data_IF_681311160248
#
_entry.id   IF_681311160248
#
_cell.length_a   1.000
_cell.length_b   1.000
_cell.length_c   1.000
_cell.angle_alpha   90.00
_cell.angle_beta   90.00
_cell.angle_gamma   90.00
#
_symmetry.space_group_name_H-M   'P 1'
#
loop_
_entity.id
_entity.type
_entity.pdbx_description
1 polymer ?
#
# COMPACT_ATOMS: atom_id res chain seq x y z
N UNK A 1 -12.80 19.99 -5.73
CA UNK A 1 -12.69 19.08 -7.41
C UNK A 1 -11.37 18.10 -6.19
N UNK A 2 -12.10 16.73 -6.46
CA UNK A 2 -11.29 15.60 -6.27
C UNK A 2 -12.12 14.35 -6.44
N UNK A 3 -13.07 14.33 -7.53
CA UNK A 3 -14.24 13.80 -7.32
C UNK A 3 -14.63 13.18 -9.15
N UNK A 4 -13.47 13.20 -9.86
CA UNK A 4 -13.70 12.97 -10.90
C UNK A 4 -13.84 11.52 -10.80
N UNK A 5 -14.55 10.61 -11.94
CA UNK A 5 -15.11 9.08 -11.75
C UNK A 5 -13.82 7.98 -11.72
N UNK A 6 -14.12 7.14 -11.21
CA UNK A 6 -12.73 6.25 -11.04
C UNK A 6 -12.49 6.03 -12.42
N UNK A 7 -10.73 6.16 -12.74
CA UNK A 7 -10.15 5.83 -14.28
C UNK A 7 -9.33 4.64 -14.15
N UNK A 8 -9.18 3.33 -14.71
CA UNK A 8 -8.48 2.85 -14.89
C UNK A 8 -7.69 3.14 -16.39
N UNK A 9 -6.80 3.63 -16.28
CA UNK A 9 -5.55 4.45 -16.81
C UNK A 9 -4.73 3.84 -17.53
N UNK A 10 -4.67 3.61 -18.71
CA UNK A 10 -4.10 2.97 -19.96
C UNK A 10 -4.20 1.48 -19.68
N UNK A 11 -5.35 0.86 -19.55
CA UNK A 11 -5.76 -0.51 -19.30
C UNK A 11 -5.00 -1.46 -21.13
N UNK A 12 -5.44 -0.03 -22.11
CA UNK A 12 -5.47 -0.50 -23.32
C UNK A 12 -3.56 -1.49 -23.97
N UNK A 13 -2.68 -0.89 -22.92
CA UNK A 13 -1.09 -1.60 -23.00
C UNK A 13 -1.08 -2.74 -22.34
N UNK A 14 -2.10 -3.07 -21.68
CA UNK A 14 -2.07 -4.90 -21.28
C UNK A 14 -2.73 -5.87 -22.12
N UNK A 15 -2.36 -6.82 -21.96
CA UNK A 15 -3.17 -8.01 -22.58
C UNK A 15 -4.86 -8.43 -22.39
N UNK A 16 -5.63 -8.94 -23.26
CA UNK A 16 -6.38 -9.07 -22.50
C UNK A 16 -7.18 -10.26 -21.36
N UNK A 17 -6.10 -10.95 -21.37
CA UNK A 17 -6.14 -12.27 -20.32
C UNK A 17 -5.65 -11.32 -18.96
N UNK A 18 -4.62 -10.49 -19.04
CA UNK A 18 -4.29 -9.61 -17.84
C UNK A 18 -4.74 -8.50 -17.49
N UNK A 19 -6.03 -7.90 -18.78
CA UNK A 19 -7.08 -7.08 -17.85
C UNK A 19 -8.18 -7.59 -17.18
N UNK A 20 -8.84 -9.03 -18.00
CA UNK A 20 -9.97 -9.88 -17.43
C UNK A 20 -9.46 -10.02 -15.84
N UNK A 21 -7.81 -10.61 -15.47
CA UNK A 21 -7.47 -10.74 -14.11
C UNK A 21 -7.11 -9.32 -13.40
N UNK A 22 -7.27 -8.59 -14.13
CA UNK A 22 -6.68 -7.04 -13.36
C UNK A 22 -8.65 -6.81 -12.61
N UNK A 23 -9.56 -7.13 -14.09
CA UNK A 23 -10.66 -6.83 -13.51
C UNK A 23 -11.52 -7.68 -12.35
N UNK A 24 -11.46 -8.68 -12.52
CA UNK A 24 -11.12 -9.95 -11.36
C UNK A 24 -10.98 -9.42 -10.02
N UNK A 25 -9.37 -9.17 -10.07
CA UNK A 25 -9.02 -8.28 -9.01
C UNK A 25 -9.69 -7.44 -8.05
N UNK A 26 -10.11 -6.66 -8.71
CA UNK A 26 -10.69 -5.07 -8.52
C UNK A 26 -11.64 -5.80 -8.27
N UNK A 27 -12.85 -6.21 -8.07
CA UNK A 27 -13.73 -6.79 -8.00
C UNK A 27 -13.93 -7.45 -6.76
N UNK A 28 -13.39 -7.59 -5.89
CA UNK A 28 -13.21 -8.06 -4.61
C UNK A 28 -12.85 -7.22 -3.48
N UNK A 29 -12.18 -5.78 -4.16
CA UNK A 29 -11.93 -4.80 -3.38
C UNK A 29 -13.05 -3.54 -3.82
N UNK A 30 -13.68 -3.11 -2.20
CA UNK A 30 -14.48 -1.41 -1.96
C UNK A 30 -14.26 -0.49 -3.37
N UNK A 31 -13.49 -0.24 -4.31
CA UNK A 31 -13.30 0.79 -5.01
C UNK A 31 -14.02 2.00 -5.28
N UNK A 32 -13.79 2.81 -4.48
CA UNK A 32 -14.84 4.10 -4.74
C UNK A 32 -14.95 4.05 -6.10
N UNK A 33 -16.62 4.81 -6.75
CA UNK A 33 -16.43 5.01 -7.92
C UNK A 33 -16.32 6.36 -8.38
N UNK A 34 -15.58 7.10 -7.81
CA UNK A 34 -14.81 8.99 -7.83
C UNK A 34 -13.78 8.92 -7.04
N UNK A 35 -13.17 9.60 -7.34
CA UNK A 35 -11.44 10.02 -6.96
C UNK A 35 -10.55 9.30 -6.70
N UNK A 36 -10.40 7.99 -7.08
CA UNK A 36 -9.16 6.74 -7.54
C UNK A 36 -8.77 6.93 -8.96
N UNK A 37 -7.11 6.69 -9.54
CA UNK A 37 -6.94 6.64 -10.91
C UNK A 37 -6.19 5.35 -10.33
N UNK A 38 -6.27 4.42 -11.52
CA UNK A 38 -5.16 3.36 -11.41
C UNK A 38 -4.46 2.97 -12.71
N UNK A 39 -3.10 3.52 -12.36
CA UNK A 39 -2.51 3.78 -13.75
C UNK A 39 -1.55 2.65 -13.84
N UNK A 40 -1.66 2.01 -14.96
CA UNK A 40 -0.99 0.85 -15.75
C UNK A 40 0.47 1.39 -16.17
N UNK A 41 1.76 1.92 -15.76
CA UNK A 41 2.35 2.74 -16.91
C UNK A 41 3.14 1.87 -17.55
N UNK A 42 3.25 2.71 -18.66
CA UNK A 42 4.22 1.96 -19.73
C UNK A 42 5.78 2.43 -19.86
N UNK A 43 6.30 2.54 -18.34
CA UNK A 43 7.59 3.07 -18.49
C UNK A 43 8.22 2.19 -17.30
N UNK A 44 9.61 1.84 -16.81
CA UNK A 44 10.06 0.96 -16.07
C UNK A 44 11.03 1.68 -14.79
N UNK A 45 11.06 3.15 -15.54
CA UNK A 45 11.39 4.26 -14.72
C UNK A 45 13.44 3.26 -14.34
N UNK A 46 13.88 2.36 -15.13
CA UNK A 46 15.15 1.91 -14.88
C UNK A 46 16.31 3.24 -14.62
N UNK A 47 16.14 4.64 -15.25
CA UNK A 47 16.81 5.49 -14.97
C UNK A 47 17.03 6.43 -13.76
N UNK A 48 16.04 6.17 -12.97
CA UNK A 48 15.72 6.81 -11.68
C UNK A 48 16.96 6.79 -11.11
N UNK A 49 17.01 7.64 -9.82
CA UNK A 49 18.05 7.69 -8.98
C UNK A 49 17.89 5.97 -8.24
N UNK A 50 18.73 5.83 -7.77
CA UNK A 50 18.73 4.01 -6.61
C UNK A 50 18.41 4.57 -5.72
N UNK A 51 17.66 3.69 -5.28
CA UNK A 51 16.52 4.01 -4.18
C UNK A 51 15.09 5.09 -4.33
N UNK A 52 15.22 5.52 -5.15
CA UNK A 52 13.61 5.97 -5.93
C UNK A 52 12.32 4.87 -5.90
N UNK A 53 11.43 5.21 -5.47
CA UNK A 53 10.37 4.38 -5.21
C UNK A 53 10.06 4.20 -6.58
N UNK A 54 9.90 5.04 -7.80
CA UNK A 54 9.91 4.53 -8.46
C UNK A 54 10.96 3.72 -9.51
N UNK A 55 11.56 3.56 -9.03
CA UNK A 55 12.65 2.91 -9.49
C UNK A 55 12.60 1.58 -9.36
N UNK A 56 12.31 1.41 -7.57
CA UNK A 56 12.77 0.21 -6.95
C UNK A 56 11.37 -0.79 -6.80
N UNK A 57 9.55 -0.08 -6.53
CA UNK A 57 8.90 -0.54 -6.46
C UNK A 57 8.00 -0.98 -7.62
N UNK A 58 7.21 -2.01 -7.64
CA UNK A 58 6.11 -2.98 -8.47
C UNK A 58 4.81 -2.56 -8.06
N UNK A 59 4.54 -1.61 -7.14
CA UNK A 59 2.96 -1.45 -7.29
C UNK A 59 3.33 0.39 -6.03
N UNK A 60 2.46 1.16 -6.57
CA UNK A 60 1.96 2.16 -5.13
C UNK A 60 1.16 2.74 -5.12
N UNK A 61 0.12 2.78 -3.79
CA UNK A 61 -1.00 3.41 -3.37
C UNK A 61 -0.63 4.82 -3.17
N UNK A 62 -0.85 5.73 -3.49
CA UNK A 62 -0.95 7.10 -2.86
C UNK A 62 -2.41 7.94 -2.69
N UNK A 63 -2.29 8.27 -1.53
CA UNK A 63 -3.56 9.28 -0.72
C UNK A 63 -2.86 10.37 -2.03
N UNK A 64 -3.26 11.05 -2.37
CA UNK A 64 -2.18 12.71 -3.13
C UNK A 64 -3.01 13.60 -2.13
N UNK A 65 -3.89 13.67 -1.78
CA UNK A 65 -3.90 14.55 -0.72
C UNK A 65 -3.39 14.90 0.59
N UNK A 66 -2.96 13.90 1.12
CA UNK A 66 -2.13 13.26 1.84
C UNK A 66 -0.38 14.31 1.95
N UNK A 67 0.08 13.87 0.44
CA UNK A 67 1.06 14.64 -0.32
C UNK A 67 2.64 13.73 0.30
N UNK A 68 2.09 12.91 0.75
CA UNK A 68 3.71 12.22 1.12
C UNK A 68 5.27 12.03 0.38
N UNK A 69 4.79 11.87 -0.98
CA UNK A 69 5.58 11.45 -2.03
C UNK A 69 5.93 13.03 -2.36
N UNK A 70 6.98 13.45 -2.27
CA UNK A 70 8.21 14.50 -3.02
C UNK A 70 7.36 14.65 -4.27
N UNK A 71 6.50 15.25 -4.82
CA UNK A 71 6.07 15.11 -6.23
C UNK A 71 6.40 15.65 -7.24
N UNK A 72 7.42 16.59 -6.80
CA UNK A 72 8.50 17.29 -7.57
C UNK A 72 9.62 16.63 -7.90
N UNK A 73 9.87 15.14 -7.37
CA UNK A 73 11.31 14.22 -8.25
C UNK A 73 9.96 12.54 -8.69
N UNK A 74 8.62 13.08 -9.24
CA UNK A 74 7.85 12.25 -9.58
C UNK A 74 8.28 12.02 -10.83
N UNK A 75 7.70 11.11 -12.07
CA UNK A 75 7.79 11.16 -12.83
C UNK A 75 6.59 11.96 -14.05
N UNK A 76 6.92 12.77 -14.96
CA UNK A 76 5.86 13.68 -15.53
C UNK A 76 4.33 13.66 -15.75
N UNK A 77 3.76 12.15 -15.98
CA UNK A 77 2.85 11.67 -16.15
C UNK A 77 2.27 11.27 -14.50
N UNK A 78 2.82 10.92 -13.49
CA UNK A 78 1.75 11.07 -12.64
C UNK A 78 2.23 12.54 -11.69
N UNK A 79 3.06 13.57 -12.16
CA UNK A 79 2.97 14.95 -11.60
C UNK A 79 1.89 15.10 -12.11
N UNK A 80 1.59 15.19 -13.31
CA UNK A 80 0.41 15.80 -13.98
C UNK A 80 -1.13 15.17 -13.54
N UNK A 81 -1.54 13.73 -12.91
CA UNK A 81 -2.35 13.47 -12.49
C UNK A 81 -2.27 13.93 -10.98
N UNK A 82 -1.50 14.19 -10.26
CA UNK A 82 -1.49 14.68 -9.47
C UNK A 82 -1.79 16.03 -8.99
N UNK A 83 -1.08 16.57 -9.91
CA UNK A 83 -1.49 18.46 -10.40
C UNK A 83 -2.92 18.92 -10.76
N UNK A 84 -3.92 17.65 -11.38
CA UNK A 84 -4.59 17.95 -11.87
C UNK A 84 -5.89 18.13 -10.25
N UNK A 85 -5.78 17.64 -9.01
CA UNK A 85 -6.55 17.78 -8.58
C UNK A 85 -8.16 16.98 -8.56
N UNK A 86 -8.01 16.20 -9.66
CA UNK A 86 -8.91 14.98 -10.00
C UNK A 86 -9.77 14.17 -9.18
N UNK A 87 -7.92 13.40 -8.43
CA UNK A 87 -8.42 12.18 -8.12
C UNK A 87 -7.74 12.53 -6.76
N UNK A 88 -8.05 11.97 -5.39
CA UNK A 88 -7.12 11.76 -4.20
C UNK A 88 -6.98 10.76 -4.13
N UNK A 89 -6.86 9.10 -4.64
CA UNK A 89 -5.67 8.28 -4.77
C UNK A 89 -5.57 7.77 -6.06
N UNK A 90 -4.32 7.34 -6.10
CA UNK A 90 -2.93 6.99 -7.44
C UNK A 90 -3.14 5.66 -6.69
N UNK A 91 -3.36 4.55 -7.51
CA UNK A 91 -2.65 3.19 -7.87
C UNK A 91 -1.68 2.91 -9.32
N UNK A 92 -0.53 2.81 -8.84
CA UNK A 92 0.15 3.04 -9.75
C UNK A 92 1.39 1.44 -10.05
N UNK A 93 0.82 1.28 -11.35
CA UNK A 93 2.03 -0.06 -11.85
C UNK A 93 3.01 -0.23 -12.77
N UNK A 94 4.27 0.13 -12.51
CA UNK A 94 5.32 0.39 -13.17
C UNK A 94 4.97 -0.77 -14.51
N UNK A 95 5.91 -0.67 -15.90
CA UNK A 95 5.74 -2.10 -16.91
C UNK A 95 5.97 -3.48 -16.81
N UNK A 96 6.86 -3.58 -15.69
CA UNK A 96 7.57 -4.51 -15.20
C UNK A 96 6.57 -5.22 -13.96
N UNK A 97 5.86 -4.73 -13.45
CA UNK A 97 4.77 -4.78 -12.69
C UNK A 97 3.65 -5.74 -13.43
N UNK A 98 2.99 -5.37 -14.17
CA UNK A 98 2.17 -5.30 -15.47
C UNK A 98 2.71 -6.47 -16.60
N UNK A 99 4.04 -6.68 -16.66
CA UNK A 99 4.48 -7.95 -17.68
C UNK A 99 5.15 -9.00 -16.72
N UNK A 100 5.11 -8.97 -15.44
CA UNK A 100 5.42 -10.03 -14.62
C UNK A 100 4.55 -11.12 -15.19
N UNK A 101 4.78 -11.89 -14.20
CA UNK A 101 3.57 -13.08 -14.37
C UNK A 101 2.86 -12.91 -13.46
N UNK A 102 1.46 -13.63 -14.12
CA UNK A 102 0.01 -13.42 -13.82
C UNK A 102 -0.11 -13.30 -12.12
N UNK A 103 0.30 -14.27 -11.48
CA UNK A 103 0.04 -14.61 -10.03
C UNK A 103 1.28 -13.09 -9.42
N UNK A 104 1.80 -12.88 -9.76
CA UNK A 104 3.00 -12.10 -9.47
C UNK A 104 1.81 -10.49 -9.22
N UNK A 105 1.06 -10.30 -10.81
CA UNK A 105 0.65 -9.02 -11.34
C UNK A 105 -0.87 -8.65 -10.19
N UNK A 106 -1.26 -10.04 -9.88
CA UNK A 106 -2.14 -10.46 -8.78
C UNK A 106 -2.05 -10.12 -7.73
N UNK A 107 -0.70 -10.42 -6.99
CA UNK A 107 -0.49 -10.09 -5.90
C UNK A 107 0.02 -8.54 -5.86
N UNK A 108 0.72 -7.93 -6.55
CA UNK A 108 0.97 -6.76 -6.25
C UNK A 108 0.09 -5.44 -6.31
N UNK A 109 -1.37 -5.87 -7.56
CA UNK A 109 -2.53 -5.11 -7.17
C UNK A 109 -3.13 -5.40 -6.29
N UNK A 110 -3.74 -6.40 -5.68
CA UNK A 110 -4.48 -6.77 -4.44
C UNK A 110 -3.71 -5.97 -3.15
N UNK A 111 -2.19 -5.80 -3.23
CA UNK A 111 -1.33 -5.12 -1.98
C UNK A 111 -1.80 -3.70 -2.29
N UNK A 112 -1.75 -3.24 -3.27
CA UNK A 112 -1.81 -1.88 -3.16
C UNK A 112 -3.45 -1.60 -3.44
N UNK A 113 -4.93 -2.60 -3.20
CA UNK A 113 -6.04 -2.24 -3.42
C UNK A 113 -6.22 -2.25 -1.72
N UNK A 114 -5.64 -2.78 -1.19
CA UNK A 114 -5.44 -3.20 0.71
C UNK A 114 -5.41 -2.02 0.89
N UNK A 115 -4.29 -1.21 0.68
CA UNK A 115 -4.00 -0.29 1.07
C UNK A 115 -4.86 1.02 1.09
N UNK A 116 -5.63 1.32 -0.25
CA UNK A 116 -6.71 1.69 -0.85
C UNK A 116 -7.77 1.61 0.28
N UNK A 117 -8.15 0.48 0.66
CA UNK A 117 -9.29 -0.30 1.38
C UNK A 117 -8.82 0.23 2.85
N UNK A 118 -7.60 0.31 3.06
CA UNK A 118 -7.30 0.78 5.03
C UNK A 118 -7.10 2.40 5.11
N UNK A 119 -7.13 3.26 3.89
CA UNK A 119 -7.49 4.38 3.48
C UNK A 119 -8.71 5.11 3.70
N UNK A 120 -9.60 4.16 2.81
CA UNK A 120 -10.93 4.50 2.64
C UNK A 120 -11.72 3.89 4.23
N UNK A 121 -11.53 3.03 4.94
CA UNK A 121 -11.62 3.08 6.16
C UNK A 121 -11.52 3.85 7.29
N UNK A 122 -10.35 4.09 6.85
CA UNK A 122 -9.14 4.60 8.02
C UNK A 122 -8.28 5.62 7.67
N UNK A 123 -8.09 6.78 7.16
CA UNK A 123 -7.32 7.48 6.25
C UNK A 123 -5.69 7.24 7.64
N UNK A 124 -6.30 7.25 8.81
CA UNK A 124 -4.87 7.02 9.74
C UNK A 124 -4.43 5.99 10.00
N UNK A 125 -4.87 5.11 9.90
CA UNK A 125 -3.95 3.85 9.23
C UNK A 125 -2.78 4.34 8.18
N UNK A 126 -3.15 4.75 6.94
CA UNK A 126 -2.53 5.37 6.28
C UNK A 126 -1.16 6.57 6.32
N UNK A 127 -1.42 7.49 7.47
CA UNK A 127 -0.80 8.51 7.95
C UNK A 127 0.40 7.72 8.91
N UNK A 128 -0.46 6.95 9.72
CA UNK A 128 0.62 6.04 11.22
C UNK A 128 1.52 5.23 10.16
N UNK A 129 1.07 4.44 9.05
CA UNK A 129 1.85 3.62 7.66
C UNK A 129 3.27 4.65 7.20
N UNK A 130 3.10 5.87 6.90
CA UNK A 130 3.90 6.74 6.51
C UNK A 130 4.84 7.34 7.70
N UNK A 131 4.55 7.41 8.82
CA UNK A 131 4.95 7.76 9.88
C UNK A 131 5.71 6.91 9.81
N UNK A 132 5.43 5.66 10.39
CA UNK A 132 5.87 4.31 10.46
C UNK A 132 7.54 4.34 9.57
N UNK A 133 7.00 3.72 8.63
CA UNK A 133 8.09 4.05 7.46
C UNK A 133 9.16 5.17 7.23
N UNK A 134 8.63 6.14 7.68
CA UNK A 134 9.38 7.79 7.89
C UNK A 134 10.57 7.30 9.01
N UNK A 135 10.29 7.08 9.87
CA UNK A 135 10.90 6.30 11.08
C UNK A 135 11.94 5.40 10.79
N UNK A 136 11.56 4.41 10.58
CA UNK A 136 12.14 3.26 9.70
C UNK A 136 13.57 3.63 9.24
N UNK A 137 13.16 4.30 7.52
CA UNK A 137 14.13 4.63 6.90
C UNK A 137 15.07 6.11 7.03
N UNK A 138 14.55 6.51 8.00
CA UNK A 138 15.49 7.68 8.13
C UNK A 138 15.93 8.07 9.87
N UNK A 139 15.47 6.86 10.95
CA UNK A 139 16.00 6.86 12.21
C UNK A 139 16.34 5.28 12.48
N UNK A 140 17.58 4.94 12.59
CA UNK A 140 17.86 3.46 13.28
C UNK A 140 17.09 3.07 14.34
N UNK A 141 15.85 3.58 14.81
CA UNK A 141 15.17 2.93 15.72
C UNK A 141 15.33 1.60 16.31
N UNK A 142 15.95 1.67 17.76
CA UNK A 142 16.12 0.20 18.15
C UNK A 142 14.66 -0.64 18.36
N UNK A 143 14.06 -1.48 17.47
CA UNK A 143 12.95 -2.07 17.79
C UNK A 143 13.60 -3.85 18.20
N UNK A 144 12.44 -4.26 18.80
CA UNK A 144 12.90 -5.70 19.25
C UNK A 144 12.55 -7.11 17.83
N UNK A 145 11.45 -6.43 16.64
CA UNK A 145 11.09 -6.93 15.83
C UNK A 145 12.38 -6.82 14.72
N UNK A 146 12.60 -7.88 13.93
CA UNK A 146 13.24 -7.61 12.73
C UNK A 146 13.21 -6.41 11.71
N UNK A 147 13.92 -5.67 11.71
CA UNK A 147 13.69 -4.32 10.47
C UNK A 147 13.14 -4.78 8.72
N UNK A 148 11.98 -5.66 8.69
CA UNK A 148 11.78 -6.29 7.46
C UNK A 148 10.15 -5.63 7.27
N UNK A 149 9.88 -5.79 5.95
CA UNK A 149 9.01 -4.56 5.59
C UNK A 149 7.38 -4.95 6.35
N UNK A 150 7.48 -5.96 6.65
CA UNK A 150 6.05 -6.77 7.14
C UNK A 150 6.03 -6.54 8.31
N UNK A 151 7.08 -5.94 9.34
CA UNK A 151 7.25 -5.70 10.62
C UNK A 151 5.82 -4.54 10.65
N UNK A 152 5.77 -3.25 9.63
CA UNK A 152 4.75 -2.64 9.50
C UNK A 152 3.50 -3.20 9.13
N UNK A 153 2.07 -2.99 10.53
CA UNK A 153 1.28 -3.77 10.34
C UNK A 153 0.13 -3.54 9.01
N UNK A 154 0.15 -2.21 8.71
CA UNK A 154 -0.79 -1.87 7.29
C UNK A 154 0.43 -2.95 6.27
N UNK A 155 1.41 -2.92 6.06
CA UNK A 155 1.94 -3.85 5.05
C UNK A 155 2.07 -5.34 5.45
N UNK A 156 1.80 -5.63 6.44
CA UNK A 156 1.59 -7.16 6.74
C UNK A 156 0.09 -7.36 6.30
N UNK A 157 -0.60 -6.41 6.58
CA UNK A 157 -2.42 -6.55 5.92
C UNK A 157 -2.64 -6.52 4.57
N UNK A 158 -2.13 -5.91 4.27
CA UNK A 158 -1.89 -5.69 2.52
C UNK A 158 -0.50 -6.98 1.83
N UNK A 159 -0.23 -7.43 1.97
CA UNK A 159 0.90 -8.86 2.00
C UNK A 159 -0.29 -9.92 2.22
N UNK A 160 -1.06 -10.05 3.35
CA UNK A 160 -2.17 -11.01 4.00
C UNK A 160 -3.09 -10.93 3.24
N UNK A 161 -3.68 -9.61 2.80
CA UNK A 161 -4.63 -9.51 1.78
C UNK A 161 -4.67 -9.97 0.37
N UNK A 162 -3.05 -9.59 -0.30
CA UNK A 162 -2.88 -10.18 -1.77
C UNK A 162 -2.58 -11.72 -1.43
N UNK A 163 -2.28 -12.16 -0.23
CA UNK A 163 -2.18 -13.67 -0.59
C UNK A 163 -3.75 -14.58 -0.25
N UNK A 164 -4.88 -13.65 0.27
CA UNK A 164 -5.95 -14.36 0.29
C UNK A 164 -6.49 -14.39 -1.06
N UNK A 165 -6.45 -13.02 -1.86
CA UNK A 165 -6.91 -12.52 -3.34
C UNK A 165 -6.46 -13.76 -4.48
N UNK A 166 -5.25 -14.35 -3.66
CA UNK A 166 -4.94 -15.37 -5.23
C UNK A 166 -4.98 -16.64 -4.59
N UNK A 167 -5.50 -16.84 -3.79
CA UNK A 167 -6.10 -17.75 -3.08
C UNK A 167 -7.43 -18.71 -3.56
N UNK A 168 -8.26 -17.51 -4.19
CA UNK A 168 -9.29 -17.53 -4.68
C UNK A 168 -9.01 -18.87 -5.86
N UNK A 169 -10.59 -19.79 -5.54
CA UNK A 169 -10.63 -20.08 -6.95
C UNK A 169 -10.59 -19.88 -8.01
N UNK A 170 -11.44 -18.62 -8.40
CA UNK A 170 -11.74 -18.01 -9.75
C UNK A 170 -10.43 -16.66 -10.17
N UNK A 171 -9.23 -17.55 -9.33
CA UNK A 171 -8.06 -16.65 -10.07
C UNK A 171 -6.79 -17.88 -10.02
N UNK A 172 -6.25 -18.11 -8.95
CA UNK A 172 -5.17 -19.06 -8.95
C UNK A 172 -5.75 -20.44 -7.71
N UNK A 173 -6.41 -20.55 -6.82
CA UNK A 173 -6.47 -21.59 -6.04
C UNK A 173 -5.82 -21.55 -5.03
N UNK A 174 -6.13 -22.23 -3.95
CA UNK A 174 -5.57 -22.50 -2.56
C UNK A 174 -3.77 -23.40 -2.95
N UNK A 175 -3.99 -24.02 -3.72
CA UNK A 175 -2.90 -25.11 -3.62
C UNK A 175 -1.50 -24.42 -4.18
N UNK A 176 -1.58 -23.08 -5.87
CA UNK A 176 -1.27 -22.13 -6.54
C UNK A 176 -0.55 -21.45 -5.84
N UNK A 177 -1.63 -20.62 -4.96
CA UNK A 177 -1.35 -19.80 -4.09
C UNK A 177 -0.36 -20.21 -3.09
N UNK A 178 -0.66 -21.14 -2.28
CA UNK A 178 0.21 -21.29 -1.11
C UNK A 178 1.26 -21.92 -1.40
N UNK A 179 1.39 -22.34 -2.26
CA UNK A 179 2.83 -23.43 -3.41
C UNK A 179 3.76 -22.10 -4.03
N UNK A 180 3.00 -20.68 -3.98
CA UNK A 180 3.74 -19.43 -4.64
C UNK A 180 4.29 -18.70 -3.57
N UNK A 181 3.59 -18.50 -2.49
CA UNK A 181 4.08 -18.43 -1.03
C UNK A 181 5.00 -19.40 -0.19
N UNK A 182 5.32 -20.45 -0.37
CA UNK A 182 6.42 -21.29 0.01
C UNK A 182 7.84 -21.26 -0.75
N UNK A 183 7.60 -21.17 -1.86
CA UNK A 183 8.56 -21.04 -3.15
C UNK A 183 9.40 -19.89 -2.86
N UNK A 184 8.37 -18.72 -2.52
CA UNK A 184 9.00 -17.27 -2.53
C UNK A 184 9.88 -17.16 -0.71
N UNK A 185 9.35 -17.64 0.18
CA UNK A 185 9.90 -18.09 1.33
C UNK A 185 11.55 -18.57 1.80
N UNK A 186 11.36 -19.81 -0.17
CA UNK A 186 12.98 -20.60 0.29
C UNK A 186 13.82 -19.75 -0.74
N UNK A 187 13.04 -19.07 -2.21
CA UNK A 187 14.33 -18.63 -2.90
C UNK A 187 13.63 -17.08 -3.09
N UNK A 188 14.00 -15.93 -3.61
CA UNK A 188 13.93 -14.81 -4.16
C UNK A 188 14.16 -13.40 -3.44
N UNK A 189 14.07 -12.67 -3.73
CA UNK A 189 14.43 -11.20 -3.57
C UNK A 189 13.74 -10.71 -2.42
N UNK A 190 12.30 -11.08 -1.74
CA UNK A 190 11.33 -10.60 -0.68
C UNK A 190 11.64 -11.99 0.21
N UNK A 191 12.45 -12.78 0.20
CA UNK A 191 12.44 -14.16 0.67
C UNK A 191 12.02 -13.88 2.86
N UNK A 192 12.53 -13.06 3.03
CA UNK A 192 12.03 -12.66 4.60
C UNK A 192 10.57 -12.23 4.82
N UNK A 193 9.61 -11.26 3.81
CA UNK A 193 8.41 -11.29 4.01
C UNK A 193 7.52 -12.28 3.68
N UNK A 194 8.00 -13.63 3.03
CA UNK A 194 7.36 -14.62 2.65
C UNK A 194 7.35 -15.59 3.77
N UNK A 195 8.55 -16.07 4.78
CA UNK A 195 8.93 -16.53 5.25
C UNK A 195 8.10 -15.87 6.78
N UNK A 196 8.01 -14.45 7.40
CA UNK A 196 7.21 -13.70 8.21
C UNK A 196 5.59 -13.99 7.92
N UNK A 197 5.08 -14.06 6.39
CA UNK A 197 3.91 -14.41 6.24
C UNK A 197 3.30 -15.65 6.21
N UNK A 198 4.36 -16.98 6.15
CA UNK A 198 4.11 -18.28 6.75
C UNK A 198 3.67 -18.38 8.16
N UNK A 199 3.75 -17.60 9.16
CA UNK A 199 3.45 -17.72 10.80
C UNK A 199 1.97 -17.44 10.95
N UNK A 200 1.06 -16.79 9.89
CA UNK A 200 -0.23 -16.59 9.92
C UNK A 200 -0.89 -17.35 8.91
N UNK A 201 -2.30 -17.33 9.29
CA UNK A 201 -3.05 -18.36 8.62
C UNK A 201 -3.78 -16.79 7.69
N UNK A 202 -4.20 -17.27 6.46
CA UNK A 202 -4.05 -16.16 5.29
C UNK A 202 -5.82 -16.26 5.68
N UNK A 203 -6.64 -16.82 6.04
CA UNK A 203 -7.84 -16.97 6.35
C UNK A 203 -8.43 -15.95 7.67
N UNK A 204 -7.22 -15.73 8.82
CA UNK A 204 -7.86 -15.18 10.04
C UNK A 204 -8.26 -14.24 9.37
N UNK A 205 -9.28 -13.28 9.92
CA UNK A 205 -9.12 -11.72 10.30
C UNK A 205 -7.50 -10.58 10.21
N UNK A 206 -7.54 -10.01 9.87
CA UNK A 206 -6.28 -9.14 10.63
C UNK A 206 -6.55 -7.58 11.24
N UNK A 207 -6.54 -7.98 11.91
CA UNK A 207 -7.14 -6.25 12.69
C UNK A 207 -5.68 -5.03 13.28
N UNK A 208 -5.80 -4.51 11.21
CA UNK A 208 -5.00 -3.28 11.13
C UNK A 208 -4.67 -2.25 12.15
N UNK A 209 -5.98 -1.92 12.56
CA UNK A 209 -6.38 -1.01 13.19
C UNK A 209 -5.26 -1.24 14.49
N UNK A 210 -6.08 -2.13 15.03
CA UNK A 210 -5.22 -2.55 16.83
C UNK A 210 -3.93 -3.24 16.88
N UNK A 211 -3.64 -3.80 15.65
CA UNK A 211 -2.13 -3.98 15.67
C UNK A 211 -1.36 -3.16 15.34
N UNK A 212 -1.56 -1.71 14.49
CA UNK A 212 -1.15 -0.62 14.37
C UNK A 212 -1.12 0.73 15.41
N UNK A 213 -2.65 0.73 16.22
CA UNK A 213 -1.93 0.90 17.90
C UNK A 213 -1.32 0.49 18.57
N UNK A 214 -1.32 -0.94 19.19
CA UNK A 214 -0.32 -1.74 20.01
C UNK A 214 1.04 -1.44 19.47
N UNK A 215 2.15 -1.16 18.14
CA UNK A 215 3.03 -0.97 17.72
C UNK A 215 3.56 0.57 18.25
N UNK A 216 2.04 1.08 17.67
CA UNK A 216 2.56 2.85 18.66
C UNK A 216 2.61 2.85 19.98
N UNK A 217 1.78 2.22 20.30
CA UNK A 217 1.98 2.62 22.02
C UNK A 217 3.13 1.81 22.52
N UNK A 218 4.12 0.10 21.89
CA UNK A 218 4.75 -0.21 22.70
C UNK A 218 6.03 0.51 22.40
N UNK A 219 6.26 1.25 21.37
CA UNK A 219 7.04 2.00 20.73
C UNK A 219 7.28 3.41 20.72
N UNK A 220 6.48 3.72 22.01
CA UNK A 220 5.65 5.46 21.84
C UNK A 220 7.08 6.65 22.21
N UNK A 221 7.60 6.29 23.26
CA UNK A 221 8.85 6.96 23.93
C UNK A 221 9.85 7.23 22.79
N UNK A 222 10.29 6.25 21.40
CA UNK A 222 10.90 6.59 20.47
C UNK A 222 10.79 7.31 19.49
N UNK A 223 9.27 7.16 19.40
CA UNK A 223 8.18 8.00 18.34
C UNK A 223 8.20 9.50 18.52
N UNK A 224 8.11 9.69 19.96
CA UNK A 224 7.82 10.90 20.47
C UNK A 224 9.64 11.65 20.41
N UNK A 225 10.38 10.93 20.82
CA UNK A 225 11.47 11.58 20.42
C UNK A 225 11.93 12.25 19.58
N UNK A 226 11.76 11.22 18.10
CA UNK A 226 11.80 11.03 17.00
C UNK A 226 10.46 12.60 16.38
N UNK A 227 9.46 12.82 16.45
CA UNK A 227 8.67 13.74 16.39
C UNK A 227 9.26 15.69 17.17
N UNK A 228 10.19 15.01 18.06
CA UNK A 228 10.66 16.42 18.69
C UNK A 228 11.78 16.72 18.57
N UNK A 229 12.30 15.59 17.50
CA UNK A 229 13.85 16.47 16.75
C UNK A 229 13.75 17.27 15.59
N UNK A 230 12.67 17.65 15.10
CA UNK A 230 12.18 18.92 14.10
C UNK A 230 11.76 18.34 12.82
N UNK A 231 11.29 19.31 12.04
CA UNK A 231 10.01 19.13 11.17
C UNK A 231 10.46 18.69 9.76
N UNK A 232 10.54 17.22 9.42
CA UNK A 232 9.92 17.07 8.09
C UNK A 232 8.81 17.01 8.12
N UNK A 233 8.02 17.80 7.00
CA UNK A 233 6.81 17.64 6.85
C UNK A 233 5.49 17.07 6.94
N UNK A 234 6.44 15.80 7.32
CA UNK A 234 5.12 14.66 7.18
C UNK A 234 4.91 14.69 8.71
N UNK A 235 5.31 15.01 9.43
CA UNK A 235 5.28 15.18 10.94
C UNK A 235 4.52 16.58 11.51
N UNK A 236 4.02 17.14 11.02
CA UNK A 236 2.90 18.37 10.95
C UNK A 236 1.68 17.77 10.80
N UNK A 237 0.98 16.81 10.33
CA UNK A 237 0.13 16.53 9.96
C UNK A 237 -0.05 15.25 11.59
N UNK A 238 0.60 14.50 11.86
CA UNK A 238 0.53 13.47 12.93
C UNK A 238 0.36 14.05 14.26
N UNK A 239 0.54 15.51 14.62
CA UNK A 239 0.14 16.28 16.26
C UNK A 239 1.63 15.13 17.16
N UNK A 240 0.67 14.91 17.96
CA UNK A 240 1.66 13.75 19.09
C UNK A 240 1.13 12.22 18.54
N UNK A 241 1.83 11.15 18.90
CA UNK A 241 1.40 9.65 19.35
C UNK A 241 0.27 9.76 19.62
N UNK A 242 -0.30 10.21 20.67
CA UNK A 242 -1.52 9.95 21.28
C UNK A 242 -2.59 11.01 20.46
N UNK A 243 -2.40 11.25 19.52
CA UNK A 243 -3.12 12.25 18.85
C UNK A 243 -3.20 10.76 17.58
N UNK A 244 -2.55 10.59 16.93
CA UNK A 244 -2.36 9.13 16.10
C UNK A 244 -3.00 8.41 16.55
N UNK A 245 -3.01 7.57 17.49
CA UNK A 245 -3.60 6.84 18.35
C UNK A 245 -5.22 6.72 18.30
N UNK A 246 -5.80 7.88 19.43
CA UNK A 246 -6.79 8.39 18.76
C UNK A 246 -7.69 8.84 17.89
N UNK A 247 -6.97 9.10 16.75
CA UNK A 247 -7.71 9.17 15.40
C UNK A 247 -7.63 7.22 14.71
N UNK A 248 -6.44 6.80 14.99
CA UNK A 248 -7.28 5.25 14.88
C UNK A 248 -8.02 4.70 15.44
N UNK A 249 -8.57 5.26 17.19
CA UNK A 249 -9.19 4.47 17.64
C UNK A 249 -10.40 5.08 17.18
N UNK A 250 -10.60 5.88 16.28
CA UNK A 250 -11.89 6.50 15.87
C UNK A 250 -12.38 5.13 14.51
N UNK A 251 -13.71 4.62 14.77
CA UNK A 251 -14.43 4.40 14.17
C UNK A 251 -14.75 5.14 13.27
N UNK A 252 -14.06 4.85 11.93
CA UNK A 252 -15.26 5.82 11.06
C UNK A 252 -16.61 5.82 10.37
N UNK A 253 -17.17 6.50 11.31
CA UNK A 253 -19.05 6.63 10.94
C UNK A 253 -18.39 7.43 9.27
N UNK A 254 -18.18 7.28 8.63
CA UNK A 254 -18.10 7.75 7.02
C UNK A 254 -19.56 7.22 6.55
N UNK A 255 -20.67 7.44 6.85
CA UNK A 255 -21.79 7.63 5.93
C UNK A 255 -20.93 8.67 4.44
N UNK A 256 -20.72 7.20 3.65
CA UNK A 256 -21.06 8.25 2.04
C UNK A 256 -22.30 8.53 2.14
N UNK A 257 -22.73 10.05 2.30
CA UNK A 257 -23.21 11.07 2.01
C UNK A 257 -23.91 10.19 0.47
N UNK A 258 -24.24 9.15 0.19
CA UNK A 258 -25.48 9.40 -1.16
C UNK A 258 -25.71 10.60 -1.47
N UNK A 259 -25.37 11.73 -1.89
CA UNK A 259 -26.33 11.93 -2.84
C UNK A 259 -25.88 12.93 -4.08
#
# INVERSE_FOLDING_TARGET
MWNSDTNFDYLNVVSVNKKALIHSTCSKFKIPSKGVVLLFDRFDYKRYPKGSIWRCNLGLHLNIKIGYVNYRKSPKIIQKLIDSKAYIHLIWLPKRSWNSSEIDLVWNLSHELRHLDQDIKNRSITLAYYFLKYCFKCFDMDIEEDKIHTVLPPEKDAELAAWRTVRERRLFGTQMADSYVHDNANKGTKKEIFRDLLKYDPNEEYDVSTETLSFLRKYQKQFEYILNIGPDYYISEIGSIEDLCSKLSKKNLIILNSN
#
